data_IF_105850587166
#
_entry.id   IF_105850587166
#
_cell.length_a   1.000
_cell.length_b   1.000
_cell.length_c   1.000
_cell.angle_alpha   90.00
_cell.angle_beta   90.00
_cell.angle_gamma   90.00
#
_symmetry.space_group_name_H-M   'P 1'
#
loop_
_entity.id
_entity.type
_entity.pdbx_description
1 polymer ?
#
# COMPACT_ATOMS: atom_id res chain seq x y z
N UNK A 1 5.28 -22.66 -15.54
CA UNK A 1 4.02 -21.64 -14.40
C UNK A 1 4.67 -21.10 -13.34
N UNK A 2 4.56 -19.99 -13.92
CA UNK A 2 5.65 -18.65 -12.88
C UNK A 2 5.05 -18.26 -11.50
N UNK A 3 5.66 -18.83 -10.82
CA UNK A 3 5.18 -19.11 -9.12
C UNK A 3 5.20 -17.44 -8.60
N UNK A 4 3.28 -17.24 -8.87
CA UNK A 4 3.51 -15.70 -8.06
C UNK A 4 2.70 -15.76 -6.74
N UNK A 5 2.86 -16.90 -5.85
CA UNK A 5 3.02 -16.89 -4.72
C UNK A 5 3.25 -16.23 -3.75
N UNK A 6 4.21 -15.16 -4.17
CA UNK A 6 5.10 -14.64 -3.47
C UNK A 6 4.84 -12.95 -3.51
N UNK A 7 4.16 -12.50 -4.50
CA UNK A 7 3.34 -11.40 -4.43
C UNK A 7 2.22 -10.93 -4.16
N UNK A 8 1.93 -9.56 -3.73
CA UNK A 8 0.53 -9.01 -3.69
C UNK A 8 -0.37 -9.00 -4.46
N UNK A 9 -2.04 -9.22 -4.64
CA UNK A 9 -2.77 -9.19 -5.70
C UNK A 9 -2.33 -8.25 -6.57
N UNK A 10 -2.53 -7.09 -5.95
CA UNK A 10 -2.33 -5.56 -6.72
C UNK A 10 -0.76 -6.00 -7.87
N UNK A 11 0.22 -6.35 -6.96
CA UNK A 11 1.16 -6.56 -8.06
C UNK A 11 1.74 -7.38 -9.00
N UNK A 12 0.96 -9.05 -8.87
CA UNK A 12 0.34 -9.58 -9.80
C UNK A 12 -0.26 -8.69 -11.08
N UNK A 13 -0.95 -8.48 -10.59
CA UNK A 13 -1.66 -8.13 -11.70
C UNK A 13 -1.19 -6.79 -12.55
N UNK A 14 -0.56 -5.99 -12.43
CA UNK A 14 0.66 -4.95 -12.61
C UNK A 14 1.81 -5.89 -13.65
N UNK A 15 2.39 -6.87 -12.69
CA UNK A 15 3.56 -8.00 -13.42
C UNK A 15 2.82 -8.31 -14.69
N UNK A 16 1.35 -8.54 -15.13
CA UNK A 16 0.90 -9.18 -15.91
C UNK A 16 0.95 -7.87 -16.92
N UNK A 17 0.32 -6.64 -16.45
CA UNK A 17 0.09 -6.13 -17.61
C UNK A 17 0.97 -5.43 -18.15
N UNK A 18 2.37 -5.33 -17.47
CA UNK A 18 3.58 -5.11 -18.23
C UNK A 18 3.86 -6.12 -18.89
N UNK A 19 3.64 -7.22 -18.93
CA UNK A 19 4.36 -8.40 -19.37
C UNK A 19 3.31 -8.45 -20.73
N UNK A 20 2.03 -8.19 -20.91
CA UNK A 20 1.14 -7.87 -22.15
C UNK A 20 2.19 -6.71 -22.80
N UNK A 21 2.12 -5.68 -22.56
CA UNK A 21 3.25 -4.48 -22.94
C UNK A 21 4.20 -4.61 -23.73
N UNK A 22 5.22 -5.77 -22.75
CA UNK A 22 6.60 -6.48 -23.67
C UNK A 22 5.58 -7.25 -24.98
N UNK A 23 4.86 -8.12 -24.96
CA UNK A 23 4.21 -9.24 -25.84
C UNK A 23 4.03 -7.99 -27.14
N UNK A 24 3.16 -7.29 -26.85
CA UNK A 24 2.73 -6.32 -27.79
C UNK A 24 4.14 -5.23 -28.56
N UNK A 25 5.03 -5.20 -27.74
CA UNK A 25 6.48 -4.56 -29.04
C UNK A 25 7.03 -6.02 -29.61
N UNK A 26 6.91 -6.96 -29.10
CA UNK A 26 7.29 -7.61 -29.82
C UNK A 26 6.80 -8.04 -30.88
N UNK A 27 5.47 -8.26 -30.98
CA UNK A 27 4.35 -7.84 -32.18
C UNK A 27 4.70 -6.81 -33.02
N UNK A 28 4.78 -5.63 -32.98
CA UNK A 28 5.12 -4.47 -33.58
C UNK A 28 6.94 -4.77 -34.10
N UNK A 29 7.61 -5.17 -33.21
CA UNK A 29 8.99 -5.70 -33.91
C UNK A 29 9.01 -6.40 -35.07
N UNK A 30 8.11 -7.77 -34.88
CA UNK A 30 7.99 -8.91 -36.15
C UNK A 30 7.11 -8.16 -37.45
N UNK A 31 6.00 -7.02 -36.99
CA UNK A 31 5.75 -5.79 -38.20
C UNK A 31 6.90 -5.15 -38.86
N UNK A 32 7.36 -4.40 -37.90
CA UNK A 32 8.57 -4.16 -38.84
C UNK A 32 9.58 -5.18 -39.58
N UNK A 33 9.97 -6.11 -38.75
CA UNK A 33 11.02 -6.88 -39.30
C UNK A 33 10.14 -7.78 -41.16
N UNK A 34 9.07 -7.95 -40.62
CA UNK A 34 8.65 -8.72 -41.78
C UNK A 34 8.13 -7.22 -43.28
N UNK A 35 7.98 -5.94 -42.88
CA UNK A 35 7.76 -5.03 -43.41
C UNK A 35 8.38 -5.36 -44.68
N UNK A 36 8.24 -4.91 -45.71
CA UNK A 36 8.75 -5.03 -47.32
C UNK A 36 9.46 -3.39 -47.47
N UNK A 37 10.17 -3.69 -47.84
CA UNK A 37 11.46 -2.41 -47.67
C UNK A 37 12.19 -2.41 -48.94
N UNK A 38 12.90 -1.46 -49.78
CA UNK A 38 14.04 -1.75 -50.51
C UNK A 38 15.60 -1.81 -49.77
N UNK A 39 15.81 -2.77 -49.78
CA UNK A 39 17.73 -2.83 -49.46
C UNK A 39 18.66 -2.22 -50.45
N UNK A 40 18.35 -1.97 -51.64
CA UNK A 40 19.05 -1.27 -52.22
C UNK A 40 18.86 0.65 -52.14
N UNK A 41 17.80 1.12 -51.67
CA UNK A 41 17.63 2.41 -51.19
C UNK A 41 18.18 2.41 -49.70
N UNK A 42 19.36 3.32 -49.65
CA UNK A 42 20.26 3.47 -48.54
C UNK A 42 19.29 4.37 -47.62
N UNK A 43 18.08 5.32 -47.91
CA UNK A 43 17.35 6.04 -47.21
C UNK A 43 16.30 4.64 -46.54
N UNK A 44 15.57 3.94 -46.80
CA UNK A 44 14.81 3.28 -46.48
C UNK A 44 15.97 1.98 -45.65
N UNK A 45 16.78 1.72 -46.28
CA UNK A 45 17.41 0.66 -45.19
C UNK A 45 17.64 1.04 -44.17
N UNK A 46 18.09 2.48 -44.03
CA UNK A 46 18.88 3.25 -42.57
C UNK A 46 17.39 2.86 -41.93
N UNK A 47 16.17 4.01 -42.51
CA UNK A 47 14.94 3.83 -41.99
C UNK A 47 14.45 2.56 -41.18
N UNK A 48 14.16 1.42 -41.71
CA UNK A 48 14.07 -0.22 -40.88
C UNK A 48 15.02 -0.43 -40.16
N UNK A 49 16.49 -0.38 -40.18
CA UNK A 49 17.53 -0.67 -39.11
C UNK A 49 16.84 0.55 -38.00
N UNK A 50 16.60 1.92 -38.05
CA UNK A 50 16.34 2.71 -36.98
C UNK A 50 15.44 2.29 -36.11
N UNK A 51 14.27 1.85 -36.92
CA UNK A 51 12.58 1.80 -36.12
C UNK A 51 13.22 0.61 -35.75
N UNK A 52 13.68 -0.51 -36.49
CA UNK A 52 14.15 -1.76 -35.63
C UNK A 52 14.83 -2.07 -34.36
N UNK A 53 16.16 -1.20 -33.99
CA UNK A 53 16.91 -0.75 -33.07
C UNK A 53 15.95 0.21 -31.94
N UNK A 54 15.47 1.12 -32.31
CA UNK A 54 14.47 1.52 -31.82
C UNK A 54 13.55 0.71 -30.48
N UNK A 55 12.65 -0.26 -31.73
CA UNK A 55 11.89 -0.97 -31.14
C UNK A 55 12.74 -2.36 -29.91
N UNK A 56 13.68 -2.89 -30.52
CA UNK A 56 14.68 -3.41 -29.94
C UNK A 56 15.10 -2.87 -28.20
N UNK A 57 15.24 -1.60 -28.30
CA UNK A 57 16.00 -0.66 -26.99
C UNK A 57 14.76 -0.57 -26.47
N UNK A 58 13.40 -0.33 -26.86
CA UNK A 58 12.08 -0.45 -26.23
C UNK A 58 11.96 -1.63 -25.43
N UNK A 59 11.96 -2.69 -25.70
CA UNK A 59 11.69 -3.94 -25.30
C UNK A 59 12.78 -4.01 -24.35
N UNK A 60 13.99 -3.43 -24.36
CA UNK A 60 14.87 -4.29 -23.22
C UNK A 60 14.77 -3.01 -21.82
N UNK A 61 14.16 -1.91 -22.29
CA UNK A 61 14.33 -1.44 -21.39
C UNK A 61 12.52 -1.54 -20.39
N UNK A 62 11.94 -1.89 -21.13
CA UNK A 62 10.67 -2.54 -20.36
C UNK A 62 10.62 -3.95 -19.59
N UNK A 63 11.54 -4.98 -20.75
CA UNK A 63 11.88 -6.05 -19.56
C UNK A 63 12.99 -5.59 -18.27
N UNK A 64 14.08 -4.35 -18.60
CA UNK A 64 14.75 -4.05 -17.15
C UNK A 64 13.70 -3.09 -16.58
N UNK A 65 12.51 -2.21 -16.86
CA UNK A 65 12.05 -2.29 -15.64
C UNK A 65 10.85 -3.67 -14.85
N UNK A 66 10.49 -4.68 -15.51
CA UNK A 66 10.02 -5.72 -14.60
C UNK A 66 10.75 -6.18 -14.06
N UNK A 67 11.80 -6.64 -14.35
CA UNK A 67 12.87 -6.73 -13.56
C UNK A 67 12.54 -6.61 -11.87
N UNK A 68 12.92 -4.88 -12.21
CA UNK A 68 13.36 -4.05 -11.17
C UNK A 68 11.87 -4.00 -10.30
N UNK A 69 10.89 -4.20 -11.26
CA UNK A 69 8.97 -3.94 -10.35
C UNK A 69 9.41 -5.26 -9.51
N UNK A 70 9.61 -6.24 -9.92
CA UNK A 70 9.93 -7.60 -9.22
C UNK A 70 10.68 -7.54 -7.92
N UNK A 71 12.03 -6.90 -8.49
CA UNK A 71 12.85 -7.03 -7.08
C UNK A 71 12.62 -6.18 -6.25
N UNK A 72 11.59 -4.56 -6.50
CA UNK A 72 11.34 -3.85 -5.28
C UNK A 72 10.05 -4.40 -4.65
N UNK A 73 9.00 -4.86 -5.15
CA UNK A 73 7.43 -5.80 -4.98
C UNK A 73 8.24 -6.89 -3.79
N UNK A 74 8.80 -7.47 -4.18
CA UNK A 74 9.55 -8.72 -3.27
C UNK A 74 10.64 -8.48 -2.20
N UNK A 75 11.18 -6.86 -2.33
CA UNK A 75 11.52 -6.57 -1.36
C UNK A 75 10.82 -5.97 -0.19
N UNK A 76 9.64 -5.18 -0.59
CA UNK A 76 8.39 -4.90 -0.04
C UNK A 76 7.47 -5.48 0.78
N UNK A 77 7.57 -7.00 0.24
CA UNK A 77 6.70 -8.24 0.62
C UNK A 77 7.56 -9.04 1.80
N UNK A 78 9.14 -8.65 1.71
CA UNK A 78 9.79 -9.53 2.79
C UNK A 78 9.84 -8.52 4.05
N UNK A 79 10.06 -6.62 3.50
CA UNK A 79 9.66 -5.84 4.81
C UNK A 79 8.40 -6.38 5.85
N UNK A 80 7.43 -5.82 4.76
CA UNK A 80 6.30 -6.23 5.19
C UNK A 80 6.02 -7.63 6.50
N UNK A 81 7.09 -8.36 5.83
CA UNK A 81 6.51 -9.59 6.34
C UNK A 81 7.90 -9.92 7.94
N UNK A 82 8.85 -8.98 7.67
CA UNK A 82 9.99 -8.54 8.57
C UNK A 82 9.13 -7.79 9.71
N UNK A 83 8.63 -6.71 9.27
CA UNK A 83 7.87 -6.37 10.28
C UNK A 83 6.92 -6.83 10.93
N UNK A 84 5.98 -7.53 10.11
CA UNK A 84 5.01 -8.42 11.23
C UNK A 84 5.45 -9.23 12.07
N UNK A 85 6.62 -10.63 11.93
CA UNK A 85 7.00 -11.35 12.19
C UNK A 85 8.15 -10.70 13.42
N UNK A 86 8.90 -9.85 13.34
CA UNK A 86 9.53 -9.07 14.65
C UNK A 86 8.19 -8.24 15.78
N UNK A 87 7.30 -8.14 15.19
CA UNK A 87 6.03 -8.18 16.11
C UNK A 87 5.61 -9.72 17.13
N UNK A 88 5.51 -10.63 16.67
CA UNK A 88 5.01 -11.52 17.37
C UNK A 88 6.57 -12.30 18.28
N UNK A 89 5.97 -12.05 19.79
CA UNK A 89 7.14 -12.87 20.57
C UNK A 89 8.72 -12.50 21.11
N UNK A 90 9.28 -12.33 22.11
CA UNK A 90 10.20 -11.86 23.01
C UNK A 90 11.12 -13.36 22.99
N UNK A 91 11.93 -13.92 22.50
CA UNK A 91 13.10 -14.95 23.73
C UNK A 91 13.30 -14.20 25.07
N UNK A 92 12.20 -15.22 25.99
CA UNK A 92 12.58 -14.68 27.72
C UNK A 92 13.95 -15.24 27.91
N UNK A 93 15.12 -14.75 28.37
CA UNK A 93 16.32 -14.93 28.99
C UNK A 93 16.73 -13.87 29.88
N UNK A 94 17.10 -14.10 30.83
CA UNK A 94 17.23 -12.53 31.33
C UNK A 94 18.66 -12.27 31.56
N UNK A 95 18.83 -11.09 32.16
CA UNK A 95 20.10 -10.40 33.05
C UNK A 95 20.38 -9.70 31.66
N UNK A 96 20.47 -8.03 32.25
CA UNK A 96 21.68 -7.08 32.19
C UNK A 96 20.84 -5.29 31.88
N UNK A 97 20.42 -4.70 32.73
CA UNK A 97 21.43 -3.33 32.30
C UNK A 97 21.09 -2.33 31.02
N UNK A 98 20.23 -1.14 31.05
CA UNK A 98 20.00 0.10 31.00
C UNK A 98 20.89 0.37 29.51
N UNK A 99 19.84 0.96 28.62
CA UNK A 99 19.83 2.45 28.14
C UNK A 99 18.12 2.84 27.41
N UNK A 100 18.19 3.79 28.14
CA UNK A 100 16.34 4.26 27.72
C UNK A 100 16.86 4.69 26.17
N UNK A 101 15.50 4.09 25.06
CA UNK A 101 14.88 4.76 23.98
C UNK A 101 13.60 4.44 23.96
N UNK A 102 13.31 5.07 24.35
CA UNK A 102 11.59 5.28 24.15
C UNK A 102 11.16 4.79 22.53
N UNK A 103 10.62 3.43 22.44
CA UNK A 103 9.71 3.23 21.62
C UNK A 103 8.56 2.25 21.51
N UNK A 104 7.54 2.09 22.68
CA UNK A 104 6.21 1.16 22.60
C UNK A 104 5.59 1.51 21.29
N UNK A 105 5.06 0.68 20.48
CA UNK A 105 3.96 0.98 20.31
C UNK A 105 3.50 -0.75 19.41
N UNK A 106 2.91 -1.17 20.67
CA UNK A 106 1.44 -1.68 20.88
C UNK A 106 0.82 -0.73 20.94
N UNK A 107 -0.19 -0.65 19.83
CA UNK A 107 -0.97 0.57 19.93
C UNK A 107 -2.25 0.52 21.61
N UNK A 108 -1.78 1.25 22.30
CA UNK A 108 -2.17 1.39 23.45
C UNK A 108 -3.37 2.52 23.25
N UNK A 109 -4.38 1.72 22.98
CA UNK A 109 -5.77 2.47 22.85
C UNK A 109 -5.96 3.83 24.04
N UNK A 110 -5.94 4.43 23.37
CA UNK A 110 -6.64 5.74 24.56
C UNK A 110 -7.36 5.48 25.06
N UNK A 111 -6.79 5.31 26.67
CA UNK A 111 -7.69 5.28 27.97
C UNK A 111 -7.45 5.97 29.03
N UNK A 112 -7.03 7.17 28.63
CA UNK A 112 -6.67 8.36 29.97
C UNK A 112 -7.86 9.21 29.79
N UNK A 113 -9.17 8.49 30.85
CA UNK A 113 -10.21 9.48 31.28
C UNK A 113 -10.22 10.95 31.43
N UNK A 114 -8.56 11.30 32.29
CA UNK A 114 -8.83 12.61 32.55
C UNK A 114 -8.19 13.80 31.77
N UNK A 115 -7.93 12.70 30.39
CA UNK A 115 -7.13 14.02 29.14
C UNK A 115 -8.04 13.65 28.06
N UNK A 116 -8.26 15.03 27.24
CA UNK A 116 -8.63 14.15 25.93
C UNK A 116 -7.41 13.69 25.06
N UNK A 117 -8.17 12.70 23.98
CA UNK A 117 -7.70 11.47 23.51
C UNK A 117 -7.82 12.47 21.70
N UNK A 118 -7.46 11.18 21.29
CA UNK A 118 -7.85 11.68 19.71
C UNK A 118 -9.49 11.43 19.56
N UNK A 119 -9.52 12.53 18.37
CA UNK A 119 -11.19 12.42 17.71
C UNK A 119 -11.65 11.15 17.90
N UNK A 120 -12.66 10.31 18.06
CA UNK A 120 -12.84 9.26 17.04
C UNK A 120 -14.24 9.44 17.62
N UNK A 121 -15.32 9.28 16.34
CA UNK A 121 -16.91 9.12 16.69
C UNK A 121 -17.40 8.10 15.31
N UNK A 122 -16.55 6.77 14.69
CA UNK A 122 -16.42 6.21 13.77
C UNK A 122 -17.05 4.74 14.96
N UNK A 123 -17.95 4.05 14.87
CA UNK A 123 -18.18 3.15 15.60
C UNK A 123 -17.78 1.54 15.43
N UNK A 124 -16.42 1.88 14.07
CA UNK A 124 -16.03 0.64 13.49
C UNK A 124 -15.20 0.69 14.57
N UNK A 125 -14.28 1.55 15.16
CA UNK A 125 -12.68 2.20 15.77
C UNK A 125 -13.19 1.14 16.83
N UNK A 126 -11.86 0.16 17.52
CA UNK A 126 -11.89 -0.19 18.62
C UNK A 126 -11.60 0.91 20.05
N UNK A 127 -11.43 2.04 19.76
CA UNK A 127 -11.20 2.99 20.81
C UNK A 127 -12.95 3.49 21.07
N UNK A 128 -13.36 3.54 20.13
CA UNK A 128 -15.10 3.70 20.05
C UNK A 128 -15.75 2.65 21.09
N UNK A 129 -15.53 1.77 21.14
CA UNK A 129 -16.37 1.04 21.86
C UNK A 129 -15.89 0.70 23.11
N UNK A 130 -14.19 0.91 23.23
CA UNK A 130 -13.80 1.06 24.77
C UNK A 130 -13.99 2.52 25.23
N UNK A 131 -14.30 3.17 24.98
CA UNK A 131 -15.05 4.43 25.12
C UNK A 131 -16.30 4.30 25.80
N UNK A 132 -17.41 3.73 24.78
CA UNK A 132 -18.45 3.39 24.79
C UNK A 132 -18.90 2.42 25.57
N UNK A 133 -18.03 1.44 26.47
CA UNK A 133 -17.90 0.58 27.45
C UNK A 133 -17.76 1.11 29.11
N UNK A 134 -16.67 1.80 29.20
CA UNK A 134 -16.11 2.69 29.71
C UNK A 134 -16.83 3.99 30.54
N UNK A 135 -18.11 4.51 29.55
CA UNK A 135 -18.94 5.50 29.49
C UNK A 135 -18.28 6.89 29.58
N UNK A 136 -17.26 6.76 28.73
CA UNK A 136 -16.50 7.98 28.41
C UNK A 136 -17.11 8.85 26.98
N UNK A 137 -16.91 9.73 27.00
CA UNK A 137 -17.28 10.53 25.47
C UNK A 137 -16.89 9.70 24.43
N UNK A 138 -17.12 9.30 23.79
CA UNK A 138 -16.71 8.24 22.40
C UNK A 138 -15.95 9.46 21.18
N UNK A 139 -15.90 10.68 21.44
CA UNK A 139 -15.16 11.91 20.74
C UNK A 139 -14.00 12.07 21.34
N UNK A 140 -14.01 12.40 22.52
CA UNK A 140 -12.22 12.86 22.92
C UNK A 140 -12.16 12.09 24.58
N UNK A 141 -13.08 10.98 24.91
CA UNK A 141 -12.17 9.56 25.45
C UNK A 141 -12.39 10.44 27.20
N UNK A 142 -12.36 11.38 27.34
CA UNK A 142 -12.84 12.13 28.64
C UNK A 142 -14.28 11.76 29.59
N UNK A 143 -14.30 11.12 30.77
CA UNK A 143 -15.45 10.64 31.63
C UNK A 143 -16.41 11.51 31.94
N UNK A 144 -15.58 13.29 32.05
CA UNK A 144 -16.70 14.37 32.33
C UNK A 144 -18.11 14.57 31.74
N UNK A 145 -18.18 13.74 30.35
CA UNK A 145 -19.29 14.14 29.74
C UNK A 145 -19.41 13.24 28.44
N UNK A 146 -20.25 13.24 27.52
CA UNK A 146 -20.92 12.62 26.93
C UNK A 146 -21.09 13.13 25.34
N UNK A 147 -20.58 12.71 24.32
CA UNK A 147 -20.54 12.88 23.11
C UNK A 147 -21.22 14.11 22.44
N UNK A 148 -22.43 14.19 23.13
CA UNK A 148 -22.95 15.47 23.08
C UNK A 148 -23.15 16.61 23.41
N UNK A 149 -22.16 16.99 24.41
CA UNK A 149 -22.10 18.13 25.02
C UNK A 149 -19.70 18.47 25.24
N UNK A 150 -19.59 17.20 24.23
CA UNK A 150 -18.02 17.58 24.24
C UNK A 150 -17.36 18.86 24.01
N UNK A 151 -17.13 19.63 24.34
CA UNK A 151 -16.51 20.83 24.56
C UNK A 151 -14.96 20.37 23.66
N UNK A 152 -14.36 19.67 23.88
CA UNK A 152 -13.05 19.61 23.20
C UNK A 152 -13.43 19.46 21.91
N UNK A 153 -14.02 19.00 21.35
CA UNK A 153 -14.33 18.63 19.54
C UNK A 153 -15.94 19.45 19.52
N UNK A 154 -15.84 19.55 19.21
CA UNK A 154 -17.32 20.62 18.70
C UNK A 154 -18.34 20.20 17.28
N UNK A 155 -17.45 19.48 16.76
CA UNK A 155 -17.97 18.66 15.21
C UNK A 155 -18.55 17.64 16.42
N UNK A 156 -18.69 17.01 17.34
CA UNK A 156 -19.45 15.70 18.30
C UNK A 156 -20.73 15.92 18.44
N UNK A 157 -21.14 17.55 18.90
CA UNK A 157 -22.41 18.49 19.35
C UNK A 157 -23.32 17.62 18.02
N UNK A 158 -23.03 17.27 16.78
CA UNK A 158 -23.95 17.89 15.40
C UNK A 158 -24.36 16.44 15.05
N UNK A 159 -24.42 15.31 15.69
CA UNK A 159 -24.60 14.12 15.24
C UNK A 159 -25.96 13.73 15.89
N UNK A 160 -27.29 14.58 16.56
CA UNK A 160 -28.50 14.32 17.34
C UNK A 160 -29.52 14.15 15.73
N UNK A 161 -29.78 13.01 15.31
CA UNK A 161 -31.07 12.63 14.78
C UNK A 161 -31.80 13.17 13.43
N UNK A 162 -31.17 12.16 12.49
CA UNK A 162 -32.20 12.19 11.33
C UNK A 162 -31.77 11.15 10.24
N UNK A 163 -32.23 9.66 10.82
CA UNK A 163 -33.07 8.47 9.25
C UNK A 163 -31.96 8.68 8.38
N UNK A 164 -31.56 7.35 8.63
CA UNK A 164 -31.56 6.30 7.04
C UNK A 164 -32.30 5.11 7.19
N UNK A 165 -33.63 5.09 7.01
CA UNK A 165 -34.67 4.07 7.18
C UNK A 165 -34.02 3.56 5.59
N UNK A 166 -33.97 1.90 5.92
CA UNK A 166 -33.71 1.08 4.66
C UNK A 166 -35.07 1.11 4.21
N UNK A 167 -34.63 1.33 2.44
CA UNK A 167 -35.66 0.87 1.54
C UNK A 167 -34.50 -0.11 0.20
#
# INVERSE_FOLDING_TARGET
MSNYALFPPEDAVDSQLQQRKIDVLYVELDDIRLSPYDSADPAQAKAWSTAYQGKMSEIENMERALRAFHKEARQNFTNFTAARNSASFPPDTASGRNVSSTSKSTMKLWDDPKRAGPFTNNPEKPIYHLREEKGYCTCCGIDNHKEDKCRTYSRCQKLDSRVIMYL
#
